data_IF_078222566164
#
_entry.id   IF_078222566164
#
_cell.length_a   1.000
_cell.length_b   1.000
_cell.length_c   1.000
_cell.angle_alpha   90.00
_cell.angle_beta   90.00
_cell.angle_gamma   90.00
#
_symmetry.space_group_name_H-M   'P 1'
#
loop_
_entity.id
_entity.type
_entity.pdbx_description
1 polymer ?
#
# COMPACT_ATOMS: atom_id res chain seq x y z
N UNK A 1 18.58 -19.44 9.13
CA UNK A 1 17.60 -18.40 8.63
C UNK A 1 17.80 -17.34 7.98
N UNK A 2 16.45 -17.02 6.83
CA UNK A 2 17.05 -15.97 5.83
C UNK A 2 16.63 -15.01 6.92
N UNK A 3 17.04 -13.75 7.71
CA UNK A 3 16.94 -12.60 7.93
C UNK A 3 15.88 -11.67 6.62
N UNK A 4 14.83 -11.30 7.07
CA UNK A 4 13.74 -10.46 6.36
C UNK A 4 13.67 -9.19 6.10
N UNK A 5 13.62 -8.09 5.61
CA UNK A 5 13.30 -6.69 6.00
C UNK A 5 12.09 -6.69 6.62
N UNK A 6 12.24 -5.67 7.79
CA UNK A 6 10.59 -5.84 8.20
C UNK A 6 10.37 -4.00 8.34
N UNK A 7 8.91 -3.86 8.41
CA UNK A 7 8.37 -2.41 8.64
C UNK A 7 8.95 -2.13 10.16
N UNK A 8 9.21 -0.44 10.28
CA UNK A 8 9.41 -0.16 11.95
C UNK A 8 8.14 -0.44 12.63
N UNK A 9 8.53 -0.24 14.07
CA UNK A 9 6.97 -0.57 14.61
C UNK A 9 6.29 0.74 15.08
N UNK A 10 6.34 1.95 14.99
CA UNK A 10 5.49 3.06 14.49
C UNK A 10 5.02 2.69 13.50
N UNK A 11 5.64 2.41 12.27
CA UNK A 11 4.38 2.43 11.33
C UNK A 11 2.97 0.55 11.10
N UNK A 12 3.74 0.34 11.66
CA UNK A 12 2.58 -1.11 11.98
C UNK A 12 1.71 -0.55 12.79
N UNK A 13 2.05 0.23 13.85
CA UNK A 13 1.11 1.15 14.85
C UNK A 13 0.25 2.18 14.04
N UNK A 14 0.53 2.97 13.19
CA UNK A 14 -0.13 4.38 12.29
C UNK A 14 -0.80 3.61 11.91
N UNK A 15 -0.65 1.98 10.97
CA UNK A 15 -1.42 1.14 10.07
C UNK A 15 -2.49 0.61 10.49
N UNK A 16 -2.13 -0.22 11.73
CA UNK A 16 -2.91 -0.23 12.39
C UNK A 16 -4.32 0.93 12.97
N UNK A 17 -3.66 1.74 13.60
CA UNK A 17 -4.65 2.53 13.97
C UNK A 17 -5.68 3.48 12.78
N UNK A 18 -4.90 3.59 11.62
CA UNK A 18 -5.89 3.95 10.40
C UNK A 18 -6.54 3.26 9.94
N UNK A 19 -6.18 1.84 10.21
CA UNK A 19 -7.12 0.22 9.42
C UNK A 19 -8.56 0.69 10.85
N UNK A 20 -8.85 0.84 11.81
CA UNK A 20 -9.37 1.41 12.39
C UNK A 20 -10.25 2.16 12.47
N UNK A 21 -9.32 3.15 12.08
CA UNK A 21 -10.54 4.28 12.18
C UNK A 21 -11.00 5.05 10.81
N UNK A 22 -10.32 4.57 9.87
CA UNK A 22 -10.76 4.68 8.42
C UNK A 22 -11.27 3.58 8.00
N UNK A 23 -11.16 2.59 8.40
CA UNK A 23 -11.46 1.11 7.61
C UNK A 23 -10.58 0.74 6.35
N UNK A 24 -10.56 -0.37 6.49
CA UNK A 24 -10.10 -1.62 5.59
C UNK A 24 -10.45 -0.92 3.89
N UNK A 25 -11.25 -0.28 3.50
CA UNK A 25 -11.68 0.02 1.64
C UNK A 25 -10.89 1.71 1.73
N UNK A 26 -10.09 2.37 2.57
CA UNK A 26 -9.74 3.69 2.44
C UNK A 26 -8.18 3.55 2.93
N UNK A 27 -7.69 2.47 3.02
CA UNK A 27 -6.00 1.90 3.42
C UNK A 27 -5.84 1.35 2.43
N UNK A 28 -4.40 2.24 2.07
CA UNK A 28 -3.72 0.73 1.26
C UNK A 28 -2.52 0.90 1.31
N UNK A 29 -1.45 -0.15 1.40
CA UNK A 29 0.06 0.41 2.11
C UNK A 29 0.60 -0.06 0.62
N UNK A 30 2.00 0.49 0.85
CA UNK A 30 3.18 0.31 -0.64
C UNK A 30 4.01 -0.42 -0.32
N UNK A 31 4.39 -1.50 -0.11
CA UNK A 31 6.02 -2.48 0.12
C UNK A 31 6.49 -2.62 -0.56
N UNK A 32 7.60 -2.17 -0.24
CA UNK A 32 9.04 -2.40 -1.00
C UNK A 32 9.55 -4.13 -1.42
N UNK A 33 9.75 -4.91 -2.29
CA UNK A 33 10.76 -6.23 -2.19
C UNK A 33 11.38 -6.42 -1.27
N UNK A 34 10.84 -7.71 -0.82
CA UNK A 34 11.59 -8.58 0.79
C UNK A 34 10.89 -7.90 2.09
N UNK A 35 10.00 -6.89 2.15
CA UNK A 35 9.37 -6.67 3.17
C UNK A 35 8.54 -7.54 3.34
N UNK A 36 8.44 -8.21 5.30
CA UNK A 36 7.33 -8.76 5.10
C UNK A 36 6.18 -8.32 6.21
N UNK A 37 5.38 -9.08 6.16
CA UNK A 37 4.03 -8.13 7.02
C UNK A 37 3.69 -9.32 7.57
N UNK A 38 3.33 -8.61 8.92
CA UNK A 38 2.64 -9.08 9.79
C UNK A 38 0.93 -9.82 8.99
N UNK A 39 0.62 -11.40 9.35
CA UNK A 39 -0.79 -11.92 8.79
C UNK A 39 -1.57 -11.01 9.26
N UNK A 40 -2.14 -10.38 10.19
CA UNK A 40 -3.18 -10.09 11.11
C UNK A 40 -4.06 -8.55 9.77
N UNK A 41 -2.75 -7.90 8.78
CA UNK A 41 -3.24 -7.50 7.94
C UNK A 41 -3.36 -7.96 6.34
N UNK A 42 -3.37 -9.71 6.19
CA UNK A 42 -4.16 -10.33 5.33
C UNK A 42 -5.75 -9.95 5.27
N UNK A 43 -6.00 -8.98 3.97
CA UNK A 43 -7.35 -8.57 3.43
C UNK A 43 -7.36 -6.70 3.52
N UNK A 44 -6.28 -6.42 3.72
CA UNK A 44 -6.46 -4.96 3.17
C UNK A 44 -5.69 -5.16 1.62
N UNK A 45 -5.89 -3.82 1.32
CA UNK A 45 -4.84 -3.80 -0.37
C UNK A 45 -3.50 -3.55 -0.10
N UNK A 46 -2.31 -4.42 -0.65
CA UNK A 46 -0.90 -3.86 -0.81
C UNK A 46 -0.88 -3.52 -1.93
N UNK A 47 -0.20 -3.00 -2.61
CA UNK A 47 0.57 -2.74 -4.08
C UNK A 47 2.04 -3.04 -3.59
N UNK A 48 3.06 -4.03 -4.28
CA UNK A 48 3.95 -4.02 -4.49
C UNK A 48 4.76 -2.81 -4.90
N UNK A 49 5.89 -2.12 -5.14
CA UNK A 49 6.60 -1.05 -5.75
C UNK A 49 7.63 -2.22 -5.93
N UNK A 50 7.34 -1.80 -7.63
CA UNK A 50 7.63 -2.48 -8.28
C UNK A 50 9.23 -1.44 -9.29
N UNK A 51 9.90 -1.57 -9.72
CA UNK A 51 10.94 -0.59 -9.88
C UNK A 51 10.64 -0.06 -11.49
N UNK A 52 9.54 -0.37 -11.97
CA UNK A 52 8.75 -0.11 -14.00
C UNK A 52 8.19 0.90 -13.32
N UNK A 53 8.38 1.36 -11.98
CA UNK A 53 7.08 2.61 -12.03
C UNK A 53 5.21 1.71 -12.15
N UNK A 54 5.21 0.86 -12.19
CA UNK A 54 3.85 0.21 -12.76
C UNK A 54 2.18 0.66 -11.19
N UNK A 55 3.16 0.46 -10.10
CA UNK A 55 2.65 0.52 -8.61
C UNK A 55 1.87 2.22 -8.63
N UNK A 56 2.20 3.23 -9.84
CA UNK A 56 1.68 4.45 -9.33
C UNK A 56 0.50 4.45 -9.90
N UNK A 57 0.31 3.35 -11.32
CA UNK A 57 -1.13 2.98 -11.86
C UNK A 57 -2.37 2.19 -11.31
N UNK A 58 -1.62 1.37 -10.55
CA UNK A 58 -2.28 0.82 -9.56
C UNK A 58 -2.95 1.50 -8.38
N UNK A 59 -1.85 2.10 -7.56
CA UNK A 59 -2.33 2.94 -6.33
C UNK A 59 -3.15 4.21 -7.04
N UNK A 60 -2.79 4.94 -8.48
CA UNK A 60 -4.36 5.58 -8.77
C UNK A 60 -5.61 5.01 -9.05
N UNK A 61 -5.43 4.04 -10.06
CA UNK A 61 -6.61 3.07 -9.65
C UNK A 61 -7.36 2.83 -8.38
N UNK A 62 -6.66 2.52 -7.16
CA UNK A 62 -7.31 2.60 -6.27
C UNK A 62 -7.49 3.75 -5.53
N UNK A 63 -7.49 5.07 -5.32
CA UNK A 63 -7.87 6.12 -5.24
C UNK A 63 -8.86 6.47 -5.81
N UNK A 64 -8.92 6.56 -7.86
CA UNK A 64 -10.21 6.31 -7.59
C UNK A 64 -11.72 5.61 -7.41
N UNK A 65 -10.96 4.30 -7.20
CA UNK A 65 -12.46 3.47 -6.76
C UNK A 65 -12.83 4.49 -5.19
N UNK A 66 -11.86 4.17 -4.26
CA UNK A 66 -12.08 5.64 -2.96
C UNK A 66 -12.52 6.79 -3.39
N UNK A 67 -12.77 6.82 -4.92
CA UNK A 67 -13.67 8.59 -4.58
C UNK A 67 -12.68 9.49 -4.67
N UNK A 68 -11.46 9.41 -4.51
CA UNK A 68 -10.63 10.59 -4.65
C UNK A 68 -10.73 10.97 -5.93
N UNK A 69 -9.97 12.43 -5.80
CA UNK A 69 -9.71 13.28 -7.35
C UNK A 69 -8.66 12.51 -8.04
N UNK A 70 -8.09 11.99 -8.83
CA UNK A 70 -7.07 11.58 -9.28
C UNK A 70 -7.28 11.60 -11.33
N UNK A 71 -6.86 11.89 -11.45
CA UNK A 71 -6.42 11.58 -13.40
C UNK A 71 -5.66 10.80 -13.90
N UNK A 72 -6.09 9.48 -14.30
CA UNK A 72 -4.81 8.73 -14.60
C UNK A 72 -4.19 8.98 -15.67
N UNK A 73 -4.51 10.32 -16.50
CA UNK A 73 -3.57 10.52 -17.55
C UNK A 73 -2.78 10.95 -17.20
N UNK A 74 -2.61 11.91 -16.43
CA UNK A 74 -1.05 12.11 -15.78
C UNK A 74 -0.29 11.86 -14.75
N UNK A 75 -0.77 10.24 -14.50
CA UNK A 75 0.40 9.11 -14.07
C UNK A 75 1.53 8.90 -15.15
N UNK A 76 2.61 9.11 -14.57
CA UNK A 76 3.52 8.78 -15.56
C UNK A 76 3.46 7.38 -15.87
N UNK A 77 3.62 7.17 -17.17
CA UNK A 77 3.84 5.91 -17.91
C UNK A 77 5.75 5.92 -18.12
N UNK A 78 6.21 5.18 -16.62
CA UNK A 78 7.40 4.77 -17.07
C UNK A 78 7.89 3.57 -18.02
#
# INVERSE_FOLDING_TARGET
AQLKSRARQNVILELGFFLGKLGRARVCALLKPGVELPSDYLGMVFIDVDGGGAWQYKLAKEMKTAGLPVDLNRVPMS
#
